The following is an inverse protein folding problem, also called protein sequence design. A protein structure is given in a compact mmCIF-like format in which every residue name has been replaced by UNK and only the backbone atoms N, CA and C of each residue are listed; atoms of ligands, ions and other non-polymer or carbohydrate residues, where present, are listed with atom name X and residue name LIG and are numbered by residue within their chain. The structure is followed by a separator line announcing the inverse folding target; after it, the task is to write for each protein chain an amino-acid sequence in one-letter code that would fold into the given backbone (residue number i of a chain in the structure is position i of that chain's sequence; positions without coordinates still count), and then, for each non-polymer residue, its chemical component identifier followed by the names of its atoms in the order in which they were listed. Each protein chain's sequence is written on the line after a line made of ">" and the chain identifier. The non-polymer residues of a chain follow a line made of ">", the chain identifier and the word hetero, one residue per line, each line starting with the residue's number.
data_IF_977815015432
#
_entry.id   IF_977815015432
#
_cell.length_a   1.000
_cell.length_b   1.000
_cell.length_c   1.000
_cell.angle_alpha   90.00
_cell.angle_beta   90.00
_cell.angle_gamma   90.00
#
_symmetry.space_group_name_H-M   'P 1'
#
loop_
_entity.id
_entity.type
_entity.pdbx_description
1 polymer ?
#
# COMPACT_ATOMS: atom_id res chain seq x y z
N UNK A 1 -1.68 -24.57 -17.97
CA UNK A 1 -0.87 -23.85 -16.41
C UNK A 1 -1.70 -22.56 -16.25
N UNK A 2 -2.41 -22.28 -15.31
CA UNK A 2 -3.31 -21.15 -14.86
C UNK A 2 -2.82 -20.47 -13.59
N UNK A 3 -1.97 -19.64 -13.63
CA UNK A 3 -0.98 -18.99 -12.83
C UNK A 3 -1.22 -19.01 -11.46
N UNK A 4 -0.34 -19.27 -10.54
CA UNK A 4 -0.28 -19.01 -8.94
C UNK A 4 -0.52 -17.53 -8.90
N UNK A 5 -0.98 -16.30 -9.38
CA UNK A 5 -0.91 -15.42 -9.60
C UNK A 5 -1.90 -14.39 -8.00
N UNK A 6 -2.95 -15.95 -7.69
CA UNK A 6 -3.95 -14.81 -7.26
C UNK A 6 -3.85 -15.16 -5.36
N UNK A 7 -2.99 -15.75 -4.78
CA UNK A 7 -2.11 -16.43 -3.78
C UNK A 7 -1.19 -15.78 -3.16
N UNK A 8 -1.24 -14.25 -2.98
CA UNK A 8 -0.34 -13.74 -2.12
C UNK A 8 -0.96 -12.61 -1.06
N UNK A 9 -1.17 -12.81 -0.10
CA UNK A 9 -1.32 -12.19 0.84
C UNK A 9 -2.16 -10.77 1.18
N UNK A 10 -3.08 -10.76 2.07
CA UNK A 10 -3.77 -9.43 2.06
C UNK A 10 -4.99 -9.01 1.13
N UNK A 11 -4.83 -9.39 0.29
CA UNK A 11 -5.70 -8.66 -0.70
C UNK A 11 -6.79 -9.07 -0.83
N UNK A 12 -7.15 -10.77 -0.21
CA UNK A 12 -8.66 -11.05 0.34
C UNK A 12 -9.69 -10.46 1.56
N UNK A 13 -8.70 -9.99 2.59
CA UNK A 13 -9.19 -9.09 3.78
C UNK A 13 -9.22 -7.47 3.31
N UNK A 14 -8.17 -7.18 2.34
CA UNK A 14 -8.57 -5.45 1.70
C UNK A 14 -10.03 -5.57 1.16
N UNK A 15 -10.22 -6.56 0.12
CA UNK A 15 -11.57 -6.36 -1.08
C UNK A 15 -12.07 -6.67 0.28
N UNK A 16 -12.55 -7.16 1.34
CA UNK A 16 -13.45 -7.26 2.06
C UNK A 16 -13.61 -6.37 3.08
N UNK A 17 -12.59 -5.26 3.02
CA UNK A 17 -12.51 -4.03 3.95
C UNK A 17 -13.05 -2.95 2.98
N UNK A 18 -13.04 -2.89 2.08
CA UNK A 18 -13.42 -2.15 0.35
C UNK A 18 -14.46 -2.14 0.05
N UNK A 19 -15.02 -3.46 -0.02
CA UNK A 19 -16.75 -3.29 0.15
C UNK A 19 -17.36 -2.96 1.20
N UNK A 20 -16.59 -3.02 2.61
CA UNK A 20 -17.65 -2.63 3.38
C UNK A 20 -17.55 -1.04 3.64
N UNK A 21 -16.34 -0.24 3.25
CA UNK A 21 -16.12 1.03 3.31
C UNK A 21 -17.41 1.74 1.39
N UNK A 22 -16.97 1.03 0.68
CA UNK A 22 -18.56 1.42 -0.14
C UNK A 22 -19.08 1.22 0.17
N UNK A 23 -20.16 0.37 0.94
CA UNK A 23 -21.27 0.19 1.86
C UNK A 23 -21.72 1.45 2.56
N UNK A 24 -20.74 1.88 3.41
CA UNK A 24 -21.14 2.98 4.27
C UNK A 24 -21.02 4.10 3.56
N UNK A 25 -19.92 4.44 2.21
CA UNK A 25 -20.34 5.50 1.54
C UNK A 25 -21.83 5.84 1.17
N UNK A 26 -22.16 4.22 0.69
CA UNK A 26 -24.01 4.35 0.15
C UNK A 26 -24.48 5.15 0.89
N UNK A 27 -24.57 4.57 2.71
CA UNK A 27 -25.34 4.59 3.64
C UNK A 27 -25.06 6.74 3.82
N UNK A 28 -23.90 6.92 3.04
CA UNK A 28 -23.47 8.29 4.24
C UNK A 28 -24.06 9.09 2.83
N UNK A 29 -24.04 8.80 1.80
CA UNK A 29 -25.07 9.74 0.44
C UNK A 29 -26.39 9.32 0.78
N UNK A 30 -26.77 8.55 0.87
CA UNK A 30 -28.61 8.40 1.73
C UNK A 30 -29.01 9.01 2.35
N UNK A 31 -28.25 9.01 3.52
CA UNK A 31 -28.65 10.49 4.87
C UNK A 31 -28.56 11.79 4.45
N UNK A 32 -27.60 12.06 3.26
CA UNK A 32 -26.92 13.47 2.51
C UNK A 32 -28.39 13.93 2.18
N UNK A 33 -28.84 13.10 0.77
CA UNK A 33 -30.14 13.03 0.29
C UNK A 33 -31.48 13.33 0.54
N UNK A 34 -31.25 12.58 2.05
CA UNK A 34 -32.56 12.35 3.14
C UNK A 34 -32.94 13.86 4.10
N UNK A 35 -31.85 14.51 3.80
CA UNK A 35 -32.08 15.50 5.03
C UNK A 35 -31.53 16.87 4.28
N UNK A 36 -31.75 17.58 3.54
CA UNK A 36 -30.95 18.25 2.46
C UNK A 36 -30.75 20.16 3.28
N UNK A 37 -31.48 20.05 4.25
CA UNK A 37 -31.53 21.08 4.98
C UNK A 37 -30.65 21.68 6.43
N UNK A 38 -30.22 20.20 6.57
CA UNK A 38 -29.26 20.68 7.76
C UNK A 38 -27.67 20.43 6.94
N UNK A 39 -26.77 21.97 7.39
CA UNK A 39 -25.69 23.01 6.77
C UNK A 39 -25.12 21.50 7.98
N UNK A 40 -25.11 21.56 9.29
CA UNK A 40 -23.70 20.96 9.87
C UNK A 40 -23.97 19.48 9.86
N UNK A 41 -24.88 18.95 10.00
CA UNK A 41 -24.92 17.38 9.59
C UNK A 41 -24.19 17.42 8.23
N UNK A 42 -24.38 18.07 7.17
CA UNK A 42 -24.16 17.91 5.83
C UNK A 42 -22.33 18.38 5.46
N UNK A 43 -22.23 18.61 6.57
CA UNK A 43 -20.57 19.31 6.53
C UNK A 43 -19.73 17.99 7.12
N UNK A 44 -20.27 17.42 8.31
CA UNK A 44 -19.73 16.70 9.05
C UNK A 44 -19.88 14.93 8.26
N UNK A 45 -21.13 14.74 7.10
CA UNK A 45 -21.16 13.81 6.66
C UNK A 45 -20.14 14.16 5.26
N UNK A 46 -20.18 15.03 4.85
CA UNK A 46 -18.90 14.94 3.78
C UNK A 46 -17.44 14.86 4.32
N UNK A 47 -17.03 15.12 5.34
CA UNK A 47 -15.76 15.17 6.07
C UNK A 47 -15.58 13.54 6.19
N UNK A 48 -16.52 12.73 6.13
CA UNK A 48 -16.21 11.82 6.47
C UNK A 48 -16.49 11.06 4.88
N UNK A 49 -17.18 11.44 4.23
CA UNK A 49 -16.96 11.01 2.74
C UNK A 49 -15.67 10.62 1.84
N UNK A 50 -15.32 12.26 2.15
CA UNK A 50 -13.85 12.28 1.52
C UNK A 50 -12.48 11.37 2.56
N UNK A 51 -12.72 11.06 3.70
CA UNK A 51 -11.69 9.91 4.28
C UNK A 51 -12.36 8.62 3.82
N UNK A 52 -13.40 8.55 3.66
CA UNK A 52 -13.40 7.06 3.22
C UNK A 52 -13.21 7.00 1.16
N UNK A 53 -13.29 7.69 0.59
CA UNK A 53 -12.52 8.02 -0.94
C UNK A 53 -11.08 7.48 -0.30
N UNK A 54 -10.43 8.51 0.43
CA UNK A 54 -8.90 8.36 0.70
C UNK A 54 -8.38 6.77 1.07
N UNK A 55 -9.67 6.05 1.78
CA UNK A 55 -8.75 5.20 2.36
C UNK A 55 -9.29 3.61 1.45
N UNK A 56 -10.27 4.01 0.38
CA UNK A 56 -10.26 2.65 -0.73
C UNK A 56 -9.22 3.29 -1.63
N UNK A 57 -8.51 4.40 -1.95
CA UNK A 57 -7.71 4.95 -2.98
C UNK A 57 -6.13 3.91 -2.33
N UNK A 58 -6.17 4.33 -0.55
CA UNK A 58 -4.86 4.04 -0.13
C UNK A 58 -5.16 2.13 -0.64
N UNK A 59 -6.13 1.39 -0.12
CA UNK A 59 -6.46 0.35 -0.48
C UNK A 59 -5.99 -0.74 -1.68
N UNK A 60 -6.55 -0.13 -2.40
CA UNK A 60 -6.34 -0.31 -4.03
C UNK A 60 -4.93 0.06 -4.65
N UNK A 61 -4.01 0.83 -4.09
CA UNK A 61 -2.52 0.93 -3.93
C UNK A 61 -2.11 0.25 -3.01
N UNK A 62 -2.42 -0.99 -2.19
CA UNK A 62 -2.04 -2.47 -1.56
C UNK A 62 -2.29 -3.59 -2.33
N UNK A 63 -3.27 -2.85 -3.31
CA UNK A 63 -3.35 -4.59 -4.15
C UNK A 63 -2.58 -4.51 -5.49
N UNK A 64 -2.35 -3.43 -5.85
CA UNK A 64 -1.40 -2.91 -6.90
C UNK A 64 0.28 -3.38 -6.17
N UNK A 65 0.76 -3.46 -4.80
CA UNK A 65 1.79 -3.94 -4.38
C UNK A 65 2.69 -4.82 -5.13
N UNK A 66 3.73 -4.49 -5.86
CA UNK A 66 4.88 -4.99 -6.38
C UNK A 66 5.72 -5.60 -5.13
N UNK A 67 6.27 -6.78 -4.92
CA UNK A 67 7.97 -7.39 -4.17
C UNK A 67 8.46 -6.52 -4.62
N UNK A 68 9.85 -5.83 -3.77
CA UNK A 68 10.70 -5.23 -4.25
C UNK A 68 11.64 -6.29 -4.80
N UNK A 69 11.86 -7.31 -4.26
CA UNK A 69 12.57 -8.59 -4.59
C UNK A 69 12.37 -9.01 -6.14
N UNK A 70 11.04 -8.63 -6.71
CA UNK A 70 10.95 -8.57 -8.33
C UNK A 70 11.36 -7.57 -9.65
N UNK A 71 11.90 -6.36 -8.59
CA UNK A 71 12.57 -5.04 -9.16
C UNK A 71 14.25 -5.24 -9.72
N UNK A 72 13.92 -4.86 -11.40
CA UNK A 72 15.22 -5.17 -12.03
C UNK A 72 16.35 -4.03 -11.36
N UNK A 73 17.44 -4.11 -11.77
CA UNK A 73 18.67 -3.26 -11.71
C UNK A 73 18.21 -2.20 -12.41
N UNK A 74 18.06 -0.99 -11.67
CA UNK A 74 17.75 0.60 -12.36
C UNK A 74 16.42 0.83 -11.65
N UNK A 75 15.35 -0.40 -11.72
CA UNK A 75 13.83 0.41 -11.10
C UNK A 75 14.28 0.99 -9.87
N UNK A 76 13.07 1.50 -9.75
CA UNK A 76 12.84 2.21 -8.20
C UNK A 76 10.81 2.15 -8.50
N UNK A 77 10.57 2.24 -7.00
CA UNK A 77 9.53 1.96 -6.56
C UNK A 77 9.62 3.13 -4.68
N UNK A 78 8.14 3.31 -4.35
CA UNK A 78 7.58 3.66 -3.00
C UNK A 78 7.39 2.68 -2.20
N UNK A 79 7.36 2.35 -0.97
CA UNK A 79 7.52 1.28 -0.24
C UNK A 79 6.40 1.67 0.17
N UNK A 80 5.67 1.24 0.41
CA UNK A 80 3.53 0.69 0.39
C UNK A 80 3.44 0.51 1.69
N UNK A 81 4.45 -0.87 2.40
CA UNK A 81 4.27 -1.83 3.49
C UNK A 81 5.53 -2.97 3.90
N UNK A 82 5.03 -4.02 4.36
CA UNK A 82 5.91 -5.15 5.02
C UNK A 82 4.97 -6.26 4.96
N UNK A 83 5.53 -7.48 4.42
CA UNK A 83 4.79 -8.81 4.38
C UNK A 83 5.42 -9.67 5.84
N UNK A 84 4.93 -9.56 6.84
CA UNK A 84 5.80 -10.50 7.71
C UNK A 84 5.43 -9.97 9.41
N UNK A 85 5.87 -10.79 10.56
CA UNK A 85 6.57 -10.59 11.74
C UNK A 85 6.99 -8.78 12.11
N UNK A 86 6.28 -9.11 13.41
CA UNK A 86 6.63 -7.09 13.82
C UNK A 86 8.25 -7.24 14.04
N UNK A 87 9.06 -8.34 13.79
CA UNK A 87 10.48 -8.12 14.23
C UNK A 87 11.11 -7.69 12.67
N UNK A 88 10.72 -8.35 11.55
CA UNK A 88 11.10 -7.98 10.54
C UNK A 88 10.87 -6.23 10.11
N UNK A 89 9.39 -5.92 10.03
CA UNK A 89 8.80 -4.53 9.70
C UNK A 89 9.76 -3.57 10.75
N UNK A 90 9.63 -4.52 11.61
CA UNK A 90 11.29 -3.13 12.80
C UNK A 90 12.28 -2.67 12.21
N UNK A 91 13.09 -3.84 11.93
CA UNK A 91 14.31 -3.95 11.29
C UNK A 91 14.38 -2.66 9.93
N UNK A 92 13.16 -3.60 9.32
CA UNK A 92 12.89 -2.41 7.96
C UNK A 92 13.10 -0.69 8.24
N UNK A 93 11.82 -0.73 9.04
CA UNK A 93 11.97 0.83 9.07
C UNK A 93 13.24 1.57 9.91
N UNK A 94 14.00 0.62 10.68
CA UNK A 94 15.42 1.11 10.95
C UNK A 94 16.01 1.21 10.46
N UNK A 95 16.60 0.67 8.95
CA UNK A 95 17.04 0.64 7.70
C UNK A 95 16.82 1.83 6.89
N UNK A 96 15.64 2.22 7.27
CA UNK A 96 15.03 3.46 6.27
C UNK A 96 13.93 3.64 5.26
N UNK A 97 13.56 1.69 5.34
CA UNK A 97 12.50 0.96 4.38
C UNK A 97 10.94 1.61 5.29
N UNK A 98 10.81 2.97 4.93
CA UNK A 98 9.46 3.73 5.47
C UNK A 98 8.32 3.79 4.86
N UNK A 99 6.88 3.55 5.26
CA UNK A 99 6.01 3.63 4.23
C UNK A 99 6.26 5.09 3.91
N UNK A 100 5.84 5.26 1.91
CA UNK A 100 6.10 6.60 1.61
C UNK A 100 7.43 6.91 1.10
N UNK A 101 8.73 5.75 1.27
CA UNK A 101 9.98 6.12 1.20
C UNK A 101 10.33 5.87 -0.47
N UNK A 102 11.31 6.40 -0.98
CA UNK A 102 11.54 5.88 -2.56
C UNK A 102 12.54 5.37 -2.21
N UNK A 103 12.82 4.20 -3.03
CA UNK A 103 13.75 2.86 -2.92
C UNK A 103 14.13 2.87 -4.14
N UNK A 104 15.66 2.45 -4.69
CA UNK A 104 16.07 2.28 -6.15
C UNK A 104 16.88 0.85 -6.22
N UNK A 105 16.41 -0.10 -7.29
CA UNK A 105 17.74 -0.86 -7.26
C UNK A 105 18.75 -0.69 -7.62
N UNK A 106 19.95 -0.61 -7.20
CA UNK A 106 21.01 -0.85 -7.77
C UNK A 106 21.52 -2.11 -8.60
N UNK A 107 21.35 -3.07 -8.30
CA UNK A 107 21.44 -4.39 -8.54
C UNK A 107 21.28 -5.57 -8.15
N UNK A 108 21.48 -6.49 -8.82
CA UNK A 108 20.04 -7.58 -7.86
C UNK A 108 20.76 -9.63 -7.93
N UNK A 109 22.22 -9.67 -8.08
CA UNK A 109 22.30 -10.93 -8.07
C UNK A 109 23.39 -10.76 -7.36
N UNK A 110 23.76 -11.80 -6.04
CA UNK A 110 22.68 -12.55 -5.30
C UNK A 110 21.64 -12.20 -4.58
N UNK A 111 21.55 -10.94 -4.39
CA UNK A 111 20.77 -10.26 -3.02
C UNK A 111 20.57 -8.89 -4.02
N UNK A 112 19.24 -7.92 -3.77
CA UNK A 112 19.72 -6.63 -4.18
C UNK A 112 20.18 -5.91 -3.17
N UNK A 113 21.01 -4.90 -3.95
CA UNK A 113 21.60 -3.62 -3.47
C UNK A 113 20.75 -2.56 -4.05
N UNK A 114 20.01 -1.93 -3.19
CA UNK A 114 19.52 -0.61 -3.12
C UNK A 114 20.12 0.31 -2.25
N UNK A 115 19.28 1.30 -3.01
CA UNK A 115 19.20 2.72 -2.70
C UNK A 115 18.12 3.18 -1.83
N UNK A 116 18.13 3.57 -0.62
CA UNK A 116 17.05 4.20 0.43
C UNK A 116 17.30 5.24 1.11
N UNK A 117 16.61 6.54 1.07
CA UNK A 117 17.62 8.21 1.70
C UNK A 117 18.45 8.21 1.32
N UNK A 118 19.33 7.68 0.49
CA UNK A 118 21.01 7.94 0.18
C UNK A 118 21.70 6.97 1.06
N UNK A 119 21.16 6.07 1.30
CA UNK A 119 21.82 4.62 1.86
C UNK A 119 21.64 3.52 1.21
N UNK A 120 22.93 2.65 1.26
CA UNK A 120 23.09 1.42 0.31
C UNK A 120 22.62 0.52 1.28
N UNK A 121 21.82 -0.19 0.55
CA UNK A 121 21.52 -1.62 1.49
C UNK A 121 21.23 -2.85 0.83
N UNK A 122 22.38 -3.69 1.33
CA UNK A 122 22.28 -5.46 1.11
C UNK A 122 21.22 -5.82 1.75
N UNK A 123 20.34 -6.78 0.48
CA UNK A 123 18.98 -7.24 1.27
C UNK A 123 19.27 -8.55 0.64
N UNK A 124 18.89 -9.69 0.95
CA UNK A 124 18.54 -11.03 0.95
C UNK A 124 17.03 -11.21 -0.10
N UNK A 125 17.27 -11.70 -0.87
CA UNK A 125 15.98 -12.02 -1.55
C UNK A 125 14.56 -11.92 -1.16
N UNK A 126 14.77 -12.88 0.02
CA UNK A 126 13.79 -13.72 0.96
C UNK A 126 12.92 -12.17 1.85
N UNK A 127 13.84 -11.30 2.14
CA UNK A 127 13.65 -10.00 2.68
C UNK A 127 13.22 -9.00 1.48
N UNK A 128 13.48 -8.71 0.40
CA UNK A 128 13.18 -8.01 -0.54
C UNK A 128 11.57 -8.25 -1.19
N UNK A 129 11.44 -9.72 -1.14
CA UNK A 129 10.51 -10.54 -1.33
C UNK A 129 8.71 -10.19 -0.01
N UNK A 130 9.35 -9.09 1.23
CA UNK A 130 8.65 -8.76 2.07
C UNK A 130 8.45 -7.42 1.53
N UNK A 131 8.92 -6.49 1.01
CA UNK A 131 8.71 -5.46 1.05
C UNK A 131 8.26 -5.31 -0.55
N UNK A 132 6.62 -4.48 0.00
CA UNK A 132 5.88 -4.05 -1.06
C UNK A 132 6.04 -2.98 -1.66
N UNK A 133 6.29 -2.24 -2.70
CA UNK A 133 6.25 -1.09 -3.71
C UNK A 133 5.34 -0.77 -4.72
N UNK A 134 5.25 0.38 -5.00
CA UNK A 134 3.93 0.76 -5.73
C UNK A 134 5.35 1.37 -6.73
N UNK A 135 4.97 0.95 -8.32
CA UNK A 135 6.02 1.39 -9.28
C UNK A 135 5.49 2.76 -10.04
N UNK A 136 4.14 3.26 -9.60
CA UNK A 136 3.55 4.28 -10.23
C UNK A 136 4.11 5.85 -9.37
N UNK A 137 5.19 5.55 -8.56
CA UNK A 137 5.25 6.95 -7.67
C UNK A 137 5.93 8.44 -8.74
N UNK A 138 5.00 8.44 -10.13
CA UNK A 138 5.01 10.12 -10.68
C UNK A 138 3.83 10.84 -10.10
#
# INVERSE_FOLDING_TARGET
>A
MFGMRDRIFGAKKIHEIEEKVEHIHEDVEHVLRSHPGDEELSSHLKEIDEHLHELIADSKSLEAGVPLGLLAAGDEGVVLGYCGGRGVARRLLELGFTPSSRVKVISGSPGLLVDVKGSRIALGRGIAMKILVDLDGR
#
